data_IF_173189088102
#
_entry.id   IF_173189088102
#
_cell.length_a   1.000
_cell.length_b   1.000
_cell.length_c   1.000
_cell.angle_alpha   90.00
_cell.angle_beta   90.00
_cell.angle_gamma   90.00
#
_symmetry.space_group_name_H-M   'P 1'
#
loop_
_entity.id
_entity.type
_entity.pdbx_description
1 polymer ?
#
# COMPACT_ATOMS: atom_id res chain seq x y z
N UNK A 1 -26.93 7.53 16.94
CA UNK A 1 -28.07 6.54 16.57
C UNK A 1 -27.85 6.35 14.72
N UNK A 2 -27.87 7.14 14.16
CA UNK A 2 -28.18 7.20 12.27
C UNK A 2 -26.56 6.12 12.47
N UNK A 3 -25.78 6.77 12.55
CA UNK A 3 -23.92 5.66 12.72
C UNK A 3 -24.37 4.32 12.63
N UNK A 4 -24.32 4.12 14.29
CA UNK A 4 -24.60 3.03 15.02
C UNK A 4 -25.49 1.76 13.83
N UNK A 5 -26.57 2.39 13.77
CA UNK A 5 -27.78 1.39 13.25
C UNK A 5 -27.48 1.00 11.70
N UNK A 6 -26.78 2.55 11.05
CA UNK A 6 -25.68 1.53 9.71
C UNK A 6 -24.57 0.77 9.70
N UNK A 7 -23.75 0.95 10.55
CA UNK A 7 -22.62 -0.14 11.22
C UNK A 7 -23.45 -1.14 11.34
N UNK A 8 -24.84 -1.69 12.29
CA UNK A 8 -25.38 -2.88 12.29
C UNK A 8 -25.46 -3.08 11.24
N UNK A 9 -26.07 -2.85 10.25
CA UNK A 9 -26.57 -2.78 9.38
C UNK A 9 -25.72 -3.23 7.77
N UNK A 10 -24.88 -3.10 7.77
CA UNK A 10 -23.24 -3.22 6.88
C UNK A 10 -23.08 -4.15 7.43
N UNK A 11 -22.79 -4.18 9.06
CA UNK A 11 -21.93 -5.77 9.45
C UNK A 11 -20.19 -5.37 8.87
N UNK A 12 -19.62 -6.43 8.87
CA UNK A 12 -18.12 -6.84 8.68
C UNK A 12 -18.19 -7.35 7.06
N UNK A 13 -17.61 -6.57 6.30
CA UNK A 13 -17.08 -6.77 5.16
C UNK A 13 -16.19 -7.53 5.24
N UNK A 14 -16.07 -8.66 4.74
CA UNK A 14 -14.87 -9.84 4.34
C UNK A 14 -13.79 -9.06 3.13
N UNK A 15 -12.23 -9.27 3.55
CA UNK A 15 -11.44 -8.36 2.96
C UNK A 15 -11.16 -6.64 3.06
N UNK A 16 -12.32 -5.84 3.83
CA UNK A 16 -12.37 -4.72 3.71
C UNK A 16 -11.09 -3.93 4.68
N UNK A 17 -9.84 -3.54 4.17
CA UNK A 17 -8.77 -3.47 5.17
C UNK A 17 -9.48 -2.24 6.31
N UNK A 18 -10.38 -1.33 6.00
CA UNK A 18 -10.82 -0.13 7.11
C UNK A 18 -12.40 0.08 6.13
N UNK A 19 -13.39 -0.01 7.45
CA UNK A 19 -14.36 0.17 6.78
C UNK A 19 -14.82 1.82 8.09
N UNK A 20 -15.08 2.68 7.52
CA UNK A 20 -15.72 3.67 8.61
C UNK A 20 -17.06 4.75 7.89
N UNK A 21 -17.59 4.78 9.55
CA UNK A 21 -19.02 5.41 9.08
C UNK A 21 -19.19 6.69 9.37
N UNK A 22 -19.10 7.98 8.16
CA UNK A 22 -18.91 9.57 8.74
C UNK A 22 -20.31 9.59 8.33
N UNK A 23 -20.71 10.64 9.94
CA UNK A 23 -22.26 10.81 9.36
C UNK A 23 -22.42 12.64 9.44
N UNK A 24 -21.14 13.07 9.93
CA UNK A 24 -20.97 14.92 10.04
C UNK A 24 -20.39 15.51 8.56
N UNK A 25 -20.83 16.38 8.22
CA UNK A 25 -20.58 17.21 7.15
C UNK A 25 -19.53 17.91 7.76
N UNK A 26 -19.12 18.21 9.12
CA UNK A 26 -18.48 18.99 9.56
C UNK A 26 -17.50 18.20 10.67
N UNK A 27 -16.80 17.11 10.96
CA UNK A 27 -16.21 16.87 11.70
C UNK A 27 -14.74 17.42 11.81
N UNK A 28 -14.71 17.73 13.32
CA UNK A 28 -13.53 18.02 13.94
C UNK A 28 -12.03 17.55 14.20
N UNK A 29 -12.35 16.48 12.81
CA UNK A 29 -11.37 15.53 12.90
C UNK A 29 -11.47 14.16 14.26
N UNK A 30 -10.40 13.24 13.72
CA UNK A 30 -10.92 12.48 14.98
C UNK A 30 -10.13 12.46 16.12
N UNK A 31 -10.96 12.02 17.25
CA UNK A 31 -11.39 11.81 18.24
C UNK A 31 -9.85 11.86 18.65
N UNK A 32 -9.08 11.01 18.83
CA UNK A 32 -7.92 10.14 18.70
C UNK A 32 -6.76 10.32 17.46
N UNK A 33 -5.73 11.07 17.48
CA UNK A 33 -4.57 11.29 16.28
C UNK A 33 -3.22 11.14 17.01
N UNK A 34 -2.91 10.31 17.06
CA UNK A 34 -0.91 10.09 17.44
C UNK A 34 -0.26 10.08 16.45
N UNK A 35 0.62 10.45 16.22
CA UNK A 35 1.94 10.66 14.99
C UNK A 35 2.92 10.27 15.64
N UNK A 36 3.69 9.08 15.45
CA UNK A 36 4.47 8.41 15.44
C UNK A 36 5.46 8.96 14.63
N UNK A 37 6.80 8.94 14.93
CA UNK A 37 8.00 9.40 13.94
C UNK A 37 9.35 8.05 13.94
N UNK A 38 10.02 7.99 13.47
CA UNK A 38 10.82 7.04 13.67
C UNK A 38 11.84 7.50 11.92
N UNK A 39 13.33 7.01 12.24
CA UNK A 39 14.38 6.63 11.37
C UNK A 39 13.98 5.10 10.63
N UNK A 40 13.63 4.50 11.92
CA UNK A 40 13.89 2.99 11.44
C UNK A 40 12.27 2.38 11.02
N UNK A 41 12.14 1.50 9.72
CA UNK A 41 10.64 1.65 9.39
C UNK A 41 10.02 0.43 10.00
N UNK A 42 10.71 -0.68 10.04
CA UNK A 42 10.00 -1.79 10.98
C UNK A 42 9.57 -1.44 12.08
N UNK A 43 10.53 -0.62 13.36
CA UNK A 43 9.82 0.03 14.50
C UNK A 43 8.81 0.34 14.43
N UNK A 44 8.66 1.44 13.45
CA UNK A 44 7.80 2.47 13.80
C UNK A 44 6.36 1.58 13.15
N UNK A 45 6.86 0.68 12.29
CA UNK A 45 5.18 -0.65 11.91
C UNK A 45 4.60 -1.43 13.26
N UNK A 46 6.11 -1.76 14.06
CA UNK A 46 5.74 -2.39 14.94
C UNK A 46 4.99 -1.41 16.39
N UNK A 47 5.85 -0.26 16.64
CA UNK A 47 4.99 0.35 17.02
C UNK A 47 3.65 0.87 16.96
N UNK A 48 3.09 1.36 15.74
CA UNK A 48 1.88 1.22 15.23
C UNK A 48 0.94 0.23 15.53
N UNK A 49 1.20 -0.54 15.41
CA UNK A 49 0.56 -1.79 15.39
C UNK A 49 0.27 -2.38 17.26
N UNK A 50 1.15 -1.93 18.11
CA UNK A 50 1.03 -2.32 19.24
C UNK A 50 -0.02 -1.10 19.96
N UNK A 51 -0.05 0.49 19.45
CA UNK A 51 -0.81 1.55 19.65
C UNK A 51 -1.94 1.07 19.22
N UNK A 52 -2.17 0.15 18.15
CA UNK A 52 -3.75 0.02 17.37
C UNK A 52 -4.09 -0.91 18.26
N UNK A 53 -3.33 -1.68 18.51
CA UNK A 53 -3.42 -3.19 19.75
C UNK A 53 -4.53 -2.38 20.65
N UNK A 54 -3.88 -1.85 21.51
CA UNK A 54 -4.20 -0.84 22.93
C UNK A 54 -5.14 -0.47 23.00
N UNK A 55 -5.29 1.11 22.20
CA UNK A 55 -6.81 1.54 21.68
C UNK A 55 -7.68 0.17 21.30
N UNK A 56 -7.48 -0.35 20.56
CA UNK A 56 -8.51 -1.12 20.20
C UNK A 56 -9.09 -2.21 22.09
N UNK A 57 -8.56 -2.00 23.12
CA UNK A 57 -8.98 -2.11 24.61
C UNK A 57 -9.57 -1.55 25.27
N UNK A 58 -9.16 -0.34 24.74
CA UNK A 58 -10.51 0.68 25.30
C UNK A 58 -12.04 1.07 24.82
N UNK A 59 -12.71 0.42 25.99
CA UNK A 59 -14.26 0.49 25.66
C UNK A 59 -14.69 1.68 25.35
N UNK A 60 -15.44 2.21 24.53
CA UNK A 60 -15.59 3.26 23.53
C UNK A 60 -15.12 3.96 22.61
N UNK A 61 -13.77 2.95 22.43
CA UNK A 61 -13.05 3.73 21.24
C UNK A 61 -12.81 2.29 19.82
N UNK A 62 -13.58 3.13 18.68
CA UNK A 62 -13.79 2.37 18.01
C UNK A 62 -13.09 3.24 16.54
N UNK A 63 -13.18 2.42 15.36
CA UNK A 63 -12.61 2.52 14.03
C UNK A 63 -11.20 2.94 14.13
N UNK A 64 -10.25 2.28 14.61
CA UNK A 64 -8.81 2.50 14.60
C UNK A 64 -8.27 2.11 13.78
N UNK A 65 -8.01 3.00 13.29
CA UNK A 65 -6.71 2.82 12.32
C UNK A 65 -5.40 3.28 11.76
N UNK A 66 -4.49 3.37 11.13
CA UNK A 66 -3.55 3.79 11.16
C UNK A 66 -3.35 4.56 9.31
N UNK A 67 -2.57 5.53 9.18
CA UNK A 67 -1.94 6.09 7.91
C UNK A 67 -0.73 4.89 7.11
N UNK A 68 -0.29 3.74 7.77
CA UNK A 68 0.44 3.09 7.20
C UNK A 68 -0.82 1.81 6.26
N UNK A 69 -0.76 1.76 4.66
CA UNK A 69 -1.75 1.26 4.04
C UNK A 69 -1.03 0.57 3.42
N UNK A 70 -0.59 -0.82 3.51
CA UNK A 70 -0.34 -1.82 2.21
C UNK A 70 -0.76 -1.55 1.17
N UNK A 71 -0.22 -0.84 0.29
CA UNK A 71 -0.39 -0.32 -0.95
C UNK A 71 -0.51 -2.01 -2.10
N UNK A 72 -1.17 -1.77 -3.42
CA UNK A 72 -1.39 -3.17 -4.09
C UNK A 72 0.07 -3.59 -3.92
N UNK A 73 -0.01 -5.31 -4.16
CA UNK A 73 0.57 -6.05 -4.80
C UNK A 73 1.67 -5.62 -5.53
N UNK A 74 2.90 -5.56 -5.59
CA UNK A 74 3.87 -4.90 -6.76
C UNK A 74 5.04 -6.10 -7.15
N UNK A 75 5.46 -6.72 -7.75
CA UNK A 75 6.67 -8.01 -8.24
C UNK A 75 7.96 -6.99 -8.17
N UNK A 76 8.51 -6.92 -6.77
CA UNK A 76 9.91 -6.55 -6.83
C UNK A 76 10.63 -7.86 -7.51
N UNK A 77 11.66 -6.88 -8.37
CA UNK A 77 12.72 -8.17 -9.40
C UNK A 77 13.90 -7.10 -8.67
N UNK A 78 14.52 -8.72 -8.61
CA UNK A 78 15.98 -8.68 -8.33
C UNK A 78 16.91 -9.49 -9.75
N UNK A 79 17.54 -8.38 -10.23
CA UNK A 79 18.52 -8.87 -11.09
C UNK A 79 19.62 -9.63 -10.80
N UNK A 80 19.46 -10.93 -11.61
CA UNK A 80 20.94 -11.76 -11.08
C UNK A 80 22.48 -11.57 -11.94
N UNK A 81 23.44 -11.89 -11.74
CA UNK A 81 25.11 -11.62 -11.78
C UNK A 81 25.09 -12.12 -13.44
N UNK A 82 23.92 -13.35 -13.63
CA UNK A 82 24.07 -13.84 -15.38
C UNK A 82 23.43 -13.08 -15.82
N UNK A 83 22.29 -11.81 -15.04
CA UNK A 83 21.51 -10.96 -15.88
C UNK A 83 22.60 -9.79 -16.78
N UNK A 84 23.30 -9.35 -15.59
CA UNK A 84 24.99 -8.23 -15.23
C UNK A 84 25.22 -8.73 -16.60
N UNK A 85 25.96 -10.23 -16.27
CA UNK A 85 26.99 -10.38 -17.46
C UNK A 85 26.72 -10.04 -18.53
N UNK A 86 24.66 -10.41 -19.03
CA UNK A 86 24.74 -10.27 -20.35
C UNK A 86 24.51 -8.67 -21.06
N UNK A 87 24.39 -7.83 -20.06
CA UNK A 87 24.48 -6.71 -20.54
C UNK A 87 23.34 -5.85 -19.80
N UNK A 88 22.34 -6.73 -19.07
CA UNK A 88 21.39 -6.21 -18.79
C UNK A 88 20.89 -5.55 -17.75
N UNK A 89 20.38 -3.89 -17.43
CA UNK A 89 20.27 -3.46 -15.90
C UNK A 89 19.06 -4.10 -15.68
N UNK A 90 18.50 -3.84 -14.45
CA UNK A 90 17.20 -4.05 -13.65
C UNK A 90 16.04 -3.37 -14.07
N UNK A 91 16.70 -1.64 -14.85
CA UNK A 91 15.34 -0.95 -15.73
C UNK A 91 14.98 -1.27 -16.71
N UNK A 92 16.32 -2.47 -17.42
CA UNK A 92 15.75 -3.16 -18.95
C UNK A 92 14.81 -4.26 -18.72
N UNK A 93 14.96 -4.93 -17.73
CA UNK A 93 14.50 -5.95 -17.33
C UNK A 93 13.14 -5.07 -16.75
N UNK A 94 12.73 -4.60 -16.06
CA UNK A 94 11.39 -4.25 -15.71
C UNK A 94 10.76 -3.10 -16.37
N UNK A 95 10.92 -3.09 -17.39
CA UNK A 95 10.37 -1.74 -18.78
C UNK A 95 9.93 -3.26 -19.49
N UNK A 96 10.64 -4.57 -19.93
CA UNK A 96 10.35 -5.45 -20.81
C UNK A 96 9.09 -6.32 -20.03
N UNK A 97 9.32 -6.26 -18.64
CA UNK A 97 8.09 -6.97 -17.84
C UNK A 97 6.68 -5.75 -17.80
N UNK A 98 7.12 -4.44 -17.78
CA UNK A 98 5.84 -3.92 -17.46
C UNK A 98 5.63 -3.43 -19.09
N UNK A 99 5.81 -3.62 -19.89
CA UNK A 99 4.98 -3.83 -21.43
C UNK A 99 4.98 -5.01 -21.75
N UNK A 100 4.91 -6.03 -21.85
CA UNK A 100 4.42 -7.27 -21.74
C UNK A 100 3.26 -7.02 -20.92
N UNK A 101 3.04 -6.87 -19.50
CA UNK A 101 1.96 -7.29 -19.11
C UNK A 101 1.12 -5.88 -19.07
N UNK A 102 1.60 -4.34 -18.41
CA UNK A 102 1.07 -3.51 -18.82
C UNK A 102 0.70 -2.57 -20.31
N UNK A 103 1.67 -2.58 -20.92
CA UNK A 103 1.66 -2.02 -22.36
C UNK A 103 2.42 -1.56 -22.63
N UNK A 104 2.94 -0.79 -23.66
CA UNK A 104 3.91 -0.14 -24.46
C UNK A 104 2.60 0.82 -25.36
N UNK A 105 2.50 2.06 -25.14
CA UNK A 105 2.17 2.93 -25.88
C UNK A 105 3.13 2.97 -26.89
N UNK A 106 2.72 2.39 -28.20
CA UNK A 106 2.93 2.55 -29.90
C UNK A 106 2.67 4.09 -30.14
N UNK A 107 1.62 4.62 -30.14
CA UNK A 107 1.26 5.81 -30.91
C UNK A 107 -0.40 6.01 -30.37
N UNK A 108 -0.05 7.63 -30.31
CA UNK A 108 -1.41 8.76 -29.64
C UNK A 108 -2.05 9.43 -31.29
N UNK A 109 -3.08 9.21 -30.72
CA UNK A 109 -3.48 10.05 -32.26
C UNK A 109 -4.63 10.79 -31.55
N UNK A 110 -4.72 12.00 -31.89
CA UNK A 110 -5.86 12.84 -31.51
C UNK A 110 -6.95 12.79 -32.63
N UNK A 111 -8.15 12.26 -32.61
CA UNK A 111 -9.29 12.67 -33.59
C UNK A 111 -10.58 13.59 -33.33
N UNK A 112 -10.31 14.79 -33.63
CA UNK A 112 -11.45 15.52 -33.01
C UNK A 112 -11.24 15.87 -31.09
N UNK A 113 -12.22 15.21 -30.58
CA UNK A 113 -11.57 15.66 -29.23
C UNK A 113 -11.32 14.56 -28.43
N UNK A 114 -11.04 13.65 -28.89
CA UNK A 114 -10.88 12.27 -28.70
C UNK A 114 -9.29 11.84 -28.54
N UNK A 115 -8.69 11.30 -27.62
CA UNK A 115 -7.62 11.30 -27.80
C UNK A 115 -7.33 9.58 -27.66
N UNK A 116 -6.96 9.08 -28.20
CA UNK A 116 -6.90 7.59 -28.99
C UNK A 116 -5.31 7.11 -29.02
N UNK A 117 -5.30 6.29 -27.52
CA UNK A 117 -4.19 5.40 -27.30
C UNK A 117 -4.06 4.09 -28.28
N UNK A 118 -2.90 3.92 -28.36
CA UNK A 118 -2.50 2.57 -29.31
C UNK A 118 -1.58 1.69 -28.48
N UNK A 119 -2.14 0.55 -27.56
CA UNK A 119 -1.01 -0.42 -26.59
C UNK A 119 -1.13 -1.08 -27.52
N UNK A 120 -0.12 -1.82 -27.24
CA UNK A 120 0.79 -3.08 -27.06
C UNK A 120 0.70 -3.86 -26.36
N UNK A 121 0.33 -4.80 -26.09
CA UNK A 121 0.40 -5.88 -24.64
C UNK A 121 0.42 -7.34 -25.01
N UNK A 122 0.70 -7.86 -24.00
CA UNK A 122 0.40 -9.46 -24.15
C UNK A 122 -1.39 -9.71 -24.32
N UNK A 123 -1.66 -10.62 -24.75
CA UNK A 123 -2.89 -11.35 -24.48
C UNK A 123 -3.95 -11.39 -23.00
N UNK A 124 -4.69 -11.24 -22.85
CA UNK A 124 -5.06 -10.77 -21.14
C UNK A 124 -5.02 -12.42 -20.87
N UNK A 125 -5.17 -13.46 -21.26
CA UNK A 125 -4.87 -14.29 -20.70
C UNK A 125 -3.87 -14.84 -19.94
N UNK A 126 -3.00 -14.57 -21.08
CA UNK A 126 -1.01 -14.59 -20.31
C UNK A 126 -0.48 -13.32 -19.61
N UNK A 127 -1.83 -12.42 -19.14
CA UNK A 127 -1.33 -11.39 -18.30
C UNK A 127 -2.38 -12.04 -17.12
N UNK A 128 -2.93 -12.72 -16.77
CA UNK A 128 -3.88 -13.21 -15.64
C UNK A 128 -2.98 -13.47 -14.40
N UNK A 129 -1.48 -14.52 -14.89
CA UNK A 129 -1.10 -15.26 -13.97
C UNK A 129 0.41 -14.96 -13.93
N UNK A 130 0.84 -14.62 -12.84
CA UNK A 130 2.57 -14.76 -12.64
C UNK A 130 2.99 -15.96 -13.03
N UNK A 131 2.70 -17.68 -13.54
CA UNK A 131 3.49 -17.95 -14.26
C UNK A 131 4.42 -17.94 -15.34
N UNK A 132 3.20 -16.58 -16.15
CA UNK A 132 3.85 -16.21 -17.20
C UNK A 132 4.83 -15.49 -17.61
N UNK A 133 4.94 -14.69 -16.08
CA UNK A 133 6.45 -13.81 -15.63
C UNK A 133 7.70 -15.07 -15.82
N UNK A 134 7.43 -16.21 -15.49
CA UNK A 134 8.68 -16.97 -15.28
C UNK A 134 8.87 -17.15 -16.92
N UNK A 135 8.26 -18.01 -17.17
CA UNK A 135 8.31 -17.93 -19.09
C UNK A 135 8.48 -16.66 -20.15
N UNK A 136 8.28 -15.59 -19.44
CA UNK A 136 8.61 -14.32 -20.37
C UNK A 136 10.01 -14.42 -20.76
N UNK A 137 9.98 -13.83 -22.02
CA UNK A 137 11.69 -13.74 -22.88
C UNK A 137 12.31 -12.27 -22.80
N UNK A 138 13.58 -12.18 -21.79
CA UNK A 138 14.12 -10.74 -21.88
C UNK A 138 14.74 -10.98 -22.95
N UNK A 139 14.56 -9.81 -23.67
CA UNK A 139 15.95 -9.14 -24.90
C UNK A 139 17.03 -8.61 -23.79
N UNK A 140 18.58 -9.22 -24.38
CA UNK A 140 19.50 -8.34 -24.13
C UNK A 140 20.05 -7.05 -24.89
N UNK A 141 20.88 -6.79 -24.93
CA UNK A 141 21.53 -5.56 -25.76
C UNK A 141 22.33 -6.17 -26.62
N UNK A 142 22.71 -7.32 -27.05
CA UNK A 142 22.93 -8.02 -27.97
C UNK A 142 22.23 -8.57 -29.31
N UNK A 143 20.52 -8.34 -28.49
CA UNK A 143 19.53 -8.93 -29.52
C UNK A 143 18.97 -10.34 -29.35
N UNK A 144 19.92 -11.18 -28.32
CA UNK A 144 19.23 -12.56 -27.88
C UNK A 144 18.01 -12.51 -26.83
N UNK A 145 17.45 -13.39 -27.04
CA UNK A 145 16.07 -14.02 -25.80
C UNK A 145 16.25 -14.68 -25.07
N UNK A 146 16.59 -14.20 -24.01
CA UNK A 146 16.60 -15.29 -22.18
C UNK A 146 15.48 -15.79 -21.95
N UNK A 147 14.98 -16.50 -20.75
CA UNK A 147 14.15 -16.76 -20.10
C UNK A 147 14.54 -15.71 -19.13
N UNK A 148 13.41 -14.91 -18.49
CA UNK A 148 13.26 -14.48 -17.10
C UNK A 148 14.33 -14.79 -15.98
N UNK A 149 13.67 -16.31 -15.41
CA UNK A 149 14.64 -16.72 -14.72
C UNK A 149 15.71 -16.82 -14.68
N UNK A 150 16.29 -16.62 -15.66
CA UNK A 150 17.64 -16.89 -16.14
C UNK A 150 18.86 -15.94 -15.75
N UNK A 151 17.76 -14.59 -15.73
CA UNK A 151 18.69 -13.21 -15.51
C UNK A 151 18.23 -12.66 -14.18
N UNK A 152 16.94 -12.94 -13.53
CA UNK A 152 16.24 -12.62 -12.60
C UNK A 152 15.80 -13.30 -11.79
N UNK A 153 15.24 -12.91 -10.54
CA UNK A 153 14.38 -13.70 -9.62
C UNK A 153 13.20 -12.07 -9.18
N UNK A 154 12.38 -12.86 -8.68
CA UNK A 154 10.76 -12.27 -8.03
C UNK A 154 10.48 -12.23 -6.76
N UNK A 155 10.04 -11.79 -6.38
CA UNK A 155 9.36 -11.57 -5.31
C UNK A 155 7.35 -11.05 -5.10
N UNK A 156 6.82 -11.34 -4.49
CA UNK A 156 5.92 -10.24 -4.37
C UNK A 156 5.93 -9.74 -2.78
N UNK A 157 5.91 -8.40 -3.12
CA UNK A 157 5.67 -7.72 -2.18
C UNK A 157 4.73 -6.74 -1.84
N UNK A 158 4.14 -6.14 -0.96
CA UNK A 158 3.09 -4.83 -1.21
C UNK A 158 4.25 -2.64 -1.38
N UNK A 159 3.43 -2.71 -2.01
CA UNK A 159 3.99 -1.18 -2.29
C UNK A 159 3.14 -0.36 -1.49
N UNK A 160 4.09 1.01 -1.21
CA UNK A 160 3.77 1.99 -0.12
C UNK A 160 2.77 2.74 -1.17
N UNK A 161 1.47 2.85 -0.30
CA UNK A 161 0.42 3.77 -0.91
C UNK A 161 0.74 5.23 -0.99
N UNK A 162 1.42 5.74 0.23
CA UNK A 162 1.90 7.20 0.50
C UNK A 162 2.96 6.80 1.55
N UNK A 163 4.01 7.77 1.41
CA UNK A 163 5.13 7.50 2.59
C UNK A 163 4.74 9.08 3.03
N UNK A 164 4.51 9.38 4.28
CA UNK A 164 4.23 10.42 5.17
C UNK A 164 5.67 10.56 5.65
N UNK A 165 6.36 11.76 5.33
CA UNK A 165 7.64 12.63 6.08
C UNK A 165 7.14 13.99 7.01
N UNK A 166 7.89 13.98 7.67
CA UNK A 166 7.62 15.54 9.08
C UNK A 166 9.12 15.66 9.26
N UNK A 167 10.03 16.00 9.04
CA UNK A 167 11.30 16.95 9.25
C UNK A 167 12.29 15.83 9.11
N UNK A 168 12.22 15.40 8.15
CA UNK A 168 13.57 13.93 7.42
C UNK A 168 12.67 12.97 8.27
N UNK A 169 11.91 12.78 8.83
CA UNK A 169 11.48 11.61 9.47
C UNK A 169 10.27 10.99 8.94
N UNK A 170 9.88 9.38 8.79
CA UNK A 170 8.90 9.10 8.73
C UNK A 170 7.96 9.23 9.25
N UNK A 171 6.74 9.57 8.95
CA UNK A 171 5.58 9.41 10.32
C UNK A 171 4.69 8.08 9.78
N UNK A 172 4.16 7.60 10.80
CA UNK A 172 2.89 6.97 11.33
C UNK A 172 1.78 7.34 11.89
N UNK A 173 0.45 7.47 11.51
CA UNK A 173 -0.44 8.33 12.05
C UNK A 173 -1.84 7.27 12.75
N UNK A 174 -1.98 7.00 13.69
CA UNK A 174 -2.64 6.18 13.98
C UNK A 174 -3.50 7.06 14.53
N UNK A 175 -4.86 6.96 14.20
CA UNK A 175 -6.30 7.53 14.57
C UNK A 175 -7.26 6.47 14.83
N UNK A 176 -8.41 7.38 15.62
CA UNK A 176 -9.05 6.33 15.97
C UNK A 176 -10.75 7.12 16.52
N UNK A 177 -12.09 6.79 16.57
CA UNK A 177 -13.14 7.57 16.96
C UNK A 177 -13.30 7.21 18.25
N UNK A 178 -14.31 8.21 18.91
CA UNK A 178 -14.22 7.75 20.63
C UNK A 178 -15.79 7.76 21.05
N UNK A 179 -16.64 7.29 21.77
CA UNK A 179 -17.91 7.78 21.96
C UNK A 179 -17.81 8.27 23.02
N UNK A 180 -17.97 9.51 23.16
CA UNK A 180 -17.87 10.89 24.19
C UNK A 180 -18.93 10.65 25.33
N UNK A 181 -20.13 9.62 25.47
CA UNK A 181 -20.67 9.31 26.09
C UNK A 181 -20.58 8.30 27.10
N UNK A 182 -19.44 7.34 26.84
CA UNK A 182 -18.88 6.36 27.26
C UNK A 182 -17.28 6.86 27.87
N UNK A 183 -16.75 7.39 26.69
CA UNK A 183 -15.05 7.69 27.95
C UNK A 183 -15.18 8.97 27.55
N UNK A 184 -13.75 9.76 28.10
CA UNK A 184 -13.09 11.22 27.32
C UNK A 184 -12.43 10.53 27.06
N UNK A 185 -11.84 11.21 25.51
CA UNK A 185 -10.59 11.30 24.53
C UNK A 185 -8.90 11.70 25.63
N UNK A 186 -9.50 12.79 26.40
CA UNK A 186 -8.34 12.96 27.02
C UNK A 186 -7.57 12.36 28.40
N UNK A 187 -8.58 11.22 28.90
CA UNK A 187 -8.45 10.65 29.61
C UNK A 187 -7.40 8.99 29.00
N UNK A 188 -8.06 8.38 27.55
CA UNK A 188 -7.17 7.54 27.00
C UNK A 188 -5.91 8.19 26.49
N UNK A 189 -5.87 9.25 25.92
CA UNK A 189 -4.65 9.92 25.78
C UNK A 189 -3.74 10.42 26.55
N UNK A 190 -4.05 10.47 28.61
CA UNK A 190 -2.89 10.20 29.31
C UNK A 190 -2.20 8.98 29.62
N UNK A 191 -3.50 7.73 29.49
CA UNK A 191 -3.09 6.51 30.02
C UNK A 191 -1.94 6.05 28.86
N UNK A 192 -2.29 6.07 27.43
CA UNK A 192 -1.67 5.80 27.09
C UNK A 192 -0.18 6.68 26.54
N UNK A 193 -0.11 8.26 26.36
CA UNK A 193 1.07 8.51 26.69
C UNK A 193 2.09 7.89 27.49
N UNK A 194 1.48 7.46 29.17
CA UNK A 194 2.18 7.38 30.04
C UNK A 194 2.51 6.13 29.94
N UNK A 195 1.86 4.87 28.80
CA UNK A 195 2.37 3.52 28.70
C UNK A 195 3.06 3.86 27.56
N UNK A 196 3.26 4.57 26.70
CA UNK A 196 4.72 4.50 25.37
C UNK A 196 5.34 5.38 25.93
N UNK A 197 5.80 6.47 26.52
CA UNK A 197 6.68 6.94 27.01
C UNK A 197 7.73 6.46 27.96
N UNK A 198 7.48 5.07 28.81
CA UNK A 198 7.99 4.25 29.63
C UNK A 198 8.70 3.34 28.91
N UNK A 199 8.64 2.84 27.80
CA UNK A 199 9.17 2.04 26.77
C UNK A 199 10.39 3.04 25.88
#
# INVERSE_FOLDING_TARGET
EIRDRWRDKVGSIPDALELTFVSDAFSAGEAINYRLAGRNEDNLKLAAAELRAELNRYPGVFDVSDSFRAGKQEVQIEILERGKTLGLTLNDIATQVRQAFFGAESQRIQRGSDDIRVMVRYPEDERQSLSNLENLLIRTPSGSEVPFLSVADFSLGNSYSSINRRDGRRIITVVGDVDRTAVQPDEIRREVIRKFKSQ
#
